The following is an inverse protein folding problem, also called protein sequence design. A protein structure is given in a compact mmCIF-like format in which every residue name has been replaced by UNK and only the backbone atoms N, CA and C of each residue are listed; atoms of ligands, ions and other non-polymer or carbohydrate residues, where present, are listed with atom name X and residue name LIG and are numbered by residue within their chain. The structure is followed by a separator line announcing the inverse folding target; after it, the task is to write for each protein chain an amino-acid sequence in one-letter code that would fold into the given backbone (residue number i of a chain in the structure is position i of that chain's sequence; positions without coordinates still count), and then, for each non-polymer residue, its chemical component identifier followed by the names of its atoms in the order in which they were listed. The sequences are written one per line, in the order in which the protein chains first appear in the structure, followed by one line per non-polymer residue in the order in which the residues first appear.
data_IF_006967891279
#
_entry.id   IF_006967891279
#
_cell.length_a   1.000
_cell.length_b   1.000
_cell.length_c   1.000
_cell.angle_alpha   90.00
_cell.angle_beta   90.00
_cell.angle_gamma   90.00
#
_symmetry.space_group_name_H-M   'P 1'
#
loop_
_entity.id
_entity.type
_entity.pdbx_description
1 polymer ?
#
# COMPACT_ATOMS: atom_id res chain seq x y z
N UNK A 1 -9.51 8.71 -24.52
CA UNK A 1 -9.04 8.69 -23.05
C UNK A 1 -7.62 9.04 -22.39
N UNK A 2 -6.89 9.51 -23.03
CA UNK A 2 -5.78 10.21 -23.07
C UNK A 2 -5.05 10.97 -22.32
N UNK A 3 -6.23 12.01 -22.09
CA UNK A 3 -5.95 13.59 -22.14
C UNK A 3 -6.50 13.86 -20.26
N UNK A 4 -6.17 13.12 -19.39
CA UNK A 4 -6.07 13.47 -18.03
C UNK A 4 -5.05 13.62 -17.22
N UNK A 5 -3.74 14.02 -17.85
CA UNK A 5 -2.56 14.28 -17.13
C UNK A 5 -2.11 15.10 -18.17
N UNK A 6 -2.05 16.47 -17.67
CA UNK A 6 -1.82 17.59 -18.30
C UNK A 6 0.26 17.56 -18.72
N UNK A 7 0.71 18.47 -19.03
CA UNK A 7 1.98 18.59 -19.69
C UNK A 7 2.85 19.01 -18.31
N UNK A 8 2.28 19.59 -17.08
CA UNK A 8 2.54 20.22 -15.83
C UNK A 8 2.28 18.85 -14.92
N UNK A 9 1.57 18.14 -14.94
CA UNK A 9 1.05 16.44 -14.28
C UNK A 9 2.51 15.73 -14.70
N UNK A 10 2.93 15.66 -16.16
CA UNK A 10 3.77 14.66 -16.58
C UNK A 10 5.11 15.21 -15.80
N UNK A 11 5.36 16.88 -16.30
CA UNK A 11 6.76 16.83 -15.67
C UNK A 11 6.61 16.31 -14.14
N UNK A 12 5.81 16.54 -13.21
CA UNK A 12 6.00 16.74 -11.91
C UNK A 12 6.17 14.72 -11.93
N UNK A 13 5.11 13.84 -12.52
CA UNK A 13 5.93 12.51 -12.66
C UNK A 13 7.05 12.11 -13.01
N UNK A 14 7.49 12.29 -13.85
CA UNK A 14 8.87 11.93 -14.58
C UNK A 14 9.64 12.65 -13.57
N UNK A 15 9.70 13.68 -13.00
CA UNK A 15 10.86 14.48 -12.43
C UNK A 15 11.20 13.51 -10.91
N UNK A 16 9.96 12.90 -10.49
CA UNK A 16 9.32 11.87 -9.48
C UNK A 16 10.43 10.55 -9.80
N UNK A 17 9.71 10.39 -10.62
CA UNK A 17 10.09 8.61 -11.70
C UNK A 17 11.54 8.84 -11.65
N UNK A 18 12.23 9.81 -11.95
CA UNK A 18 13.49 9.69 -12.45
C UNK A 18 14.56 9.55 -11.61
N UNK A 19 13.94 9.51 -10.19
CA UNK A 19 15.00 9.47 -8.60
C UNK A 19 14.49 7.65 -8.28
N UNK A 20 13.53 7.34 -8.99
CA UNK A 20 13.80 5.76 -9.09
C UNK A 20 14.65 4.92 -9.35
N UNK A 21 15.21 3.44 -9.16
CA UNK A 21 16.83 2.95 -9.96
C UNK A 21 16.04 2.47 -11.00
N UNK A 22 14.65 2.18 -11.69
CA UNK A 22 14.83 1.98 -13.80
C UNK A 22 14.15 3.50 -13.85
N UNK A 23 14.88 4.66 -13.17
CA UNK A 23 13.80 6.13 -14.06
C UNK A 23 12.62 6.30 -14.52
N UNK A 24 11.50 5.01 -14.29
CA UNK A 24 10.29 4.94 -14.65
C UNK A 24 9.64 4.74 -13.87
N UNK A 25 9.76 4.42 -12.33
CA UNK A 25 8.57 3.93 -11.00
C UNK A 25 7.91 5.18 -10.25
N UNK A 26 7.22 5.69 -10.28
CA UNK A 26 6.80 6.48 -9.49
C UNK A 26 6.15 5.55 -8.47
N UNK A 27 5.82 6.31 -7.36
CA UNK A 27 4.72 5.82 -5.91
C UNK A 27 3.77 6.62 -5.68
N UNK A 28 2.31 6.70 -5.72
CA UNK A 28 1.18 7.60 -5.93
C UNK A 28 0.90 7.10 -4.77
N UNK A 29 0.16 8.31 -3.90
CA UNK A 29 -0.16 8.34 -2.50
C UNK A 29 -1.30 8.95 -2.66
N UNK A 30 -2.37 8.43 -1.97
CA UNK A 30 -3.97 9.94 -2.38
C UNK A 30 -4.67 9.72 -1.01
N UNK A 31 -4.61 11.12 -0.72
CA UNK A 31 -5.42 11.42 0.62
C UNK A 31 -6.25 13.02 -0.34
N UNK A 32 -7.68 12.98 0.80
CA UNK A 32 -8.27 14.50 1.28
C UNK A 32 -7.82 14.67 2.24
N UNK A 33 -7.83 15.96 2.70
CA UNK A 33 -7.90 17.26 3.67
C UNK A 33 -7.90 16.40 4.76
N UNK A 34 -8.59 15.74 5.10
CA UNK A 34 -8.72 14.63 6.46
C UNK A 34 -7.97 13.72 6.80
N UNK A 35 -7.28 12.93 5.52
CA UNK A 35 -5.95 12.41 6.16
C UNK A 35 -4.50 13.50 5.77
N UNK A 36 -4.53 14.42 5.91
CA UNK A 36 -3.17 15.27 5.44
C UNK A 36 -2.39 14.70 6.74
N UNK A 37 -2.58 14.73 8.20
CA UNK A 37 -1.49 13.86 9.01
C UNK A 37 -1.02 12.79 8.47
N UNK A 38 -1.65 11.82 7.89
CA UNK A 38 -1.59 9.95 7.96
C UNK A 38 -0.52 10.81 6.27
N UNK A 39 -1.16 11.34 5.32
CA UNK A 39 -0.24 11.59 4.10
C UNK A 39 1.25 12.04 4.66
N UNK A 40 1.12 12.76 5.54
CA UNK A 40 2.69 13.78 5.80
C UNK A 40 3.18 12.89 6.60
N UNK A 41 2.77 11.97 7.49
CA UNK A 41 3.47 10.82 8.11
C UNK A 41 4.03 9.74 7.38
N UNK A 42 3.67 9.91 5.93
CA UNK A 42 3.95 8.41 5.63
C UNK A 42 4.81 9.04 4.33
N UNK A 43 4.65 10.54 3.99
CA UNK A 43 5.61 11.20 3.42
C UNK A 43 7.33 11.35 4.08
N UNK A 44 7.22 11.43 5.40
CA UNK A 44 8.08 11.29 6.20
C UNK A 44 9.08 9.72 6.29
N UNK A 45 8.40 8.92 6.54
CA UNK A 45 8.49 7.37 6.46
C UNK A 45 9.15 6.95 5.31
N UNK A 46 8.73 7.43 3.99
CA UNK A 46 9.10 7.46 2.52
C UNK A 46 10.79 7.87 2.73
N UNK A 47 10.72 9.03 2.79
CA UNK A 47 11.93 10.25 3.30
C UNK A 47 13.10 9.54 3.72
N UNK A 48 12.62 9.38 4.80
CA UNK A 48 13.72 8.23 6.04
C UNK A 48 13.98 7.11 5.37
N UNK A 49 13.27 5.83 4.36
CA UNK A 49 13.79 5.06 3.98
C UNK A 49 14.43 4.84 2.64
N UNK A 50 14.56 6.31 2.21
CA UNK A 50 15.99 7.22 1.32
C UNK A 50 15.02 6.96 0.29
N UNK A 51 13.44 6.95 -0.03
CA UNK A 51 12.45 6.89 -1.21
C UNK A 51 12.53 8.50 -1.82
N UNK A 52 12.74 8.76 -3.04
CA UNK A 52 12.26 10.39 -3.68
C UNK A 52 11.78 10.00 -4.60
N UNK A 53 11.43 9.09 -5.32
CA UNK A 53 10.33 8.50 -6.50
C UNK A 53 8.75 8.64 -5.98
N UNK A 54 8.09 9.63 -5.06
CA UNK A 54 7.13 9.26 -5.04
C UNK A 54 6.01 10.96 -5.25
N UNK A 55 4.67 10.72 -5.33
CA UNK A 55 4.51 11.86 -5.55
C UNK A 55 2.56 12.10 -4.45
N UNK A 56 2.34 12.89 -4.02
CA UNK A 56 1.41 13.63 -3.26
C UNK A 56 0.45 13.80 -4.14
N UNK A 57 -0.74 13.00 -3.98
CA UNK A 57 -1.71 13.23 -5.04
C UNK A 57 -3.23 14.02 -3.65
N UNK A 58 -3.21 14.82 -4.19
CA UNK A 58 -4.52 15.86 -3.22
C UNK A 58 -5.90 15.69 -3.89
N UNK A 59 -6.97 14.64 -3.17
CA UNK A 59 -8.27 14.22 -4.17
C UNK A 59 -9.02 15.82 -4.03
N UNK A 60 -8.93 16.76 -3.25
CA UNK A 60 -9.50 17.90 -3.23
C UNK A 60 -8.96 19.16 -3.13
N UNK A 61 -8.83 20.17 -3.19
CA UNK A 61 -8.52 21.81 -3.33
C UNK A 61 -8.00 22.17 -1.67
N UNK A 62 -8.22 21.42 -0.80
CA UNK A 62 -7.88 22.53 0.27
C UNK A 62 -6.87 21.76 0.92
N UNK A 63 -6.02 20.13 0.22
CA UNK A 63 -5.35 19.78 0.76
C UNK A 63 -4.23 20.28 -0.01
N UNK A 64 -4.49 20.25 -1.46
CA UNK A 64 -3.71 20.61 -2.59
C UNK A 64 -2.65 22.47 -2.25
N UNK A 65 -4.15 22.76 -1.72
CA UNK A 65 -3.54 24.66 -1.21
C UNK A 65 -2.75 24.63 -0.01
N UNK A 66 -3.14 23.21 1.13
CA UNK A 66 -2.04 23.26 2.36
C UNK A 66 -1.05 23.01 1.78
N UNK A 67 -1.14 21.91 1.01
CA UNK A 67 0.59 21.11 0.80
C UNK A 67 1.59 21.94 -0.15
N UNK A 68 0.55 22.86 -1.06
CA UNK A 68 1.32 23.44 -2.21
C UNK A 68 2.00 25.38 -1.22
N UNK A 69 1.03 25.11 -0.80
CA UNK A 69 1.29 26.96 0.23
C UNK A 69 2.30 26.58 1.01
N UNK A 70 2.37 25.15 1.86
CA UNK A 70 3.40 25.25 3.20
C UNK A 70 4.74 24.66 2.30
N UNK A 71 4.54 23.95 1.14
CA UNK A 71 6.38 23.50 0.50
C UNK A 71 5.77 23.43 -1.12
N UNK A 72 6.77 24.43 -1.44
CA UNK A 72 6.60 24.98 -2.69
C UNK A 72 7.43 23.66 -3.54
N UNK A 73 7.80 22.87 -3.42
CA UNK A 73 8.98 22.09 -3.73
C UNK A 73 8.89 20.50 -3.37
N UNK A 74 6.98 20.49 -2.54
CA UNK A 74 6.77 19.17 -2.84
C UNK A 74 6.17 18.79 -3.36
N UNK A 75 6.57 17.18 -3.93
CA UNK A 75 6.11 16.58 -5.39
C UNK A 75 4.38 16.89 -4.91
N UNK A 76 3.63 17.58 -4.93
CA UNK A 76 2.34 17.37 -4.98
C UNK A 76 1.40 17.70 -6.57
N UNK A 77 0.33 17.22 -6.63
CA UNK A 77 -0.58 17.16 -7.84
C UNK A 77 -2.15 17.14 -7.25
N UNK A 78 -2.86 17.91 -7.82
CA UNK A 78 -4.11 18.40 -7.27
C UNK A 78 -4.59 17.09 -8.22
N UNK A 79 -5.82 16.43 -8.25
CA UNK A 79 -6.54 15.08 -9.26
C UNK A 79 -6.90 15.85 -10.36
N UNK A 80 -6.94 15.57 -11.64
CA UNK A 80 -7.11 16.45 -12.47
C UNK A 80 -8.42 16.62 -12.98
N UNK A 81 -9.51 15.94 -12.69
CA UNK A 81 -10.69 15.95 -12.73
C UNK A 81 -11.20 16.95 -11.53
N UNK A 82 -11.22 16.68 -10.14
CA UNK A 82 -11.33 17.89 -9.50
C UNK A 82 -10.53 19.02 -9.57
N UNK A 83 -9.05 19.48 -9.93
CA UNK A 83 -9.05 20.75 -10.87
C UNK A 83 -9.88 21.46 -11.83
N UNK A 84 -10.30 20.72 -12.77
CA UNK A 84 -11.02 21.17 -13.70
C UNK A 84 -12.71 21.16 -13.58
N UNK A 85 -12.68 20.81 -11.79
CA UNK A 85 -14.01 20.92 -11.30
C UNK A 85 -15.38 19.78 -12.32
N UNK A 86 -14.92 19.25 -12.45
CA UNK A 86 -15.68 17.92 -13.01
C UNK A 86 -15.72 16.39 -12.16
N UNK A 87 -15.15 16.71 -11.22
CA UNK A 87 -15.50 15.57 -10.18
C UNK A 87 -15.60 16.13 -8.44
N UNK A 88 -16.71 16.56 -7.80
CA UNK A 88 -16.01 16.50 -6.38
C UNK A 88 -15.99 14.72 -5.12
N UNK A 89 -14.98 14.87 -4.89
CA UNK A 89 -14.39 13.55 -4.24
C UNK A 89 -15.44 13.20 -3.52
N UNK A 90 -15.89 12.02 -2.89
CA UNK A 90 -16.65 11.59 -2.08
C UNK A 90 -16.82 9.97 -1.86
N UNK A 91 -16.52 9.65 -0.57
CA UNK A 91 -16.78 8.12 -0.49
C UNK A 91 -16.84 6.87 -1.60
N UNK A 92 -17.67 7.40 -1.75
CA UNK A 92 -18.39 6.63 -3.43
C UNK A 92 -17.08 6.37 -4.69
N UNK A 93 -17.07 7.61 -5.13
CA UNK A 93 -16.12 7.94 -6.29
C UNK A 93 -14.64 8.31 -6.33
N UNK A 94 -13.97 7.90 -4.81
CA UNK A 94 -12.68 8.92 -4.69
C UNK A 94 -11.54 7.25 -4.76
N UNK A 95 -11.89 5.99 -5.37
CA UNK A 95 -11.62 4.75 -5.17
C UNK A 95 -11.54 4.93 -7.07
N UNK A 96 -12.59 4.81 -7.29
CA UNK A 96 -12.66 4.96 -8.94
C UNK A 96 -12.02 6.53 -9.56
N UNK A 97 -11.70 7.54 -9.20
CA UNK A 97 -10.91 8.54 -9.14
C UNK A 97 -9.16 8.28 -9.16
N UNK A 98 -8.63 7.61 -8.09
CA UNK A 98 -7.74 6.95 -8.32
C UNK A 98 -6.93 5.74 -8.82
N UNK A 99 -7.57 4.97 -9.26
CA UNK A 99 -7.98 4.02 -10.56
C UNK A 99 -7.86 4.47 -12.15
N UNK A 100 -8.79 5.42 -12.00
CA UNK A 100 -8.46 6.74 -13.50
C UNK A 100 -7.23 6.98 -13.54
N UNK A 101 -6.78 7.86 -12.27
CA UNK A 101 -5.27 8.10 -12.44
C UNK A 101 -4.32 7.66 -12.47
N UNK A 102 -4.24 6.35 -11.91
CA UNK A 102 -3.17 5.36 -11.91
C UNK A 102 -3.07 5.09 -13.47
N UNK A 103 -4.33 4.42 -13.43
CA UNK A 103 -4.44 3.81 -15.43
C UNK A 103 -3.97 5.21 -16.77
N UNK A 104 -4.11 6.29 -15.97
CA UNK A 104 -3.38 7.44 -16.73
C UNK A 104 -1.84 7.47 -16.96
N UNK A 105 -1.57 7.22 -15.47
CA UNK A 105 -0.01 7.25 -15.39
C UNK A 105 0.95 6.23 -16.05
N UNK A 106 0.67 4.75 -16.00
CA UNK A 106 0.65 3.62 -16.62
C UNK A 106 0.79 3.91 -17.83
N UNK A 107 -0.40 4.04 -18.39
CA UNK A 107 -0.55 4.88 -20.23
C UNK A 107 0.48 6.03 -20.39
N UNK A 108 0.80 6.59 -20.00
CA UNK A 108 2.28 7.93 -20.12
C UNK A 108 3.64 7.17 -20.15
N UNK A 109 3.52 5.62 -19.81
CA UNK A 109 4.54 4.92 -19.91
C UNK A 109 5.41 4.93 -18.00
N UNK A 110 4.62 5.33 -17.40
CA UNK A 110 5.33 4.73 -15.70
C UNK A 110 4.72 4.01 -15.31
N UNK A 111 5.50 3.52 -14.68
CA UNK A 111 5.28 2.02 -13.73
C UNK A 111 4.46 2.99 -12.17
N UNK A 112 3.89 2.16 -11.44
CA UNK A 112 3.08 3.19 -10.53
C UNK A 112 3.50 1.83 -9.00
N UNK A 113 3.72 2.07 -8.10
CA UNK A 113 3.61 2.15 -6.74
C UNK A 113 2.37 2.74 -6.24
N UNK A 114 1.19 1.89 -6.00
CA UNK A 114 -0.09 2.46 -4.70
C UNK A 114 0.63 2.13 -3.35
N UNK A 115 0.32 3.19 -3.06
CA UNK A 115 0.52 3.29 -1.43
C UNK A 115 -0.87 3.46 -0.50
N UNK A 116 -0.98 2.96 0.13
CA UNK A 116 -2.72 3.71 0.94
C UNK A 116 -1.46 4.33 2.31
N UNK A 117 -2.16 5.93 2.36
CA UNK A 117 -1.37 6.90 3.31
C UNK A 117 -1.06 6.06 4.85
N UNK A 118 -1.46 5.20 4.98
CA UNK A 118 -1.61 4.19 6.67
C UNK A 118 -0.03 2.84 6.20
N UNK A 119 0.40 2.74 4.53
CA UNK A 119 1.30 1.84 5.04
C UNK A 119 2.44 2.03 5.11
N UNK A 120 2.77 2.62 6.06
CA UNK A 120 3.96 2.99 6.51
C UNK A 120 5.62 2.41 5.72
N UNK A 121 6.62 3.27 4.83
CA UNK A 121 7.40 2.80 4.43
C UNK A 121 8.17 2.73 5.74
N UNK A 122 9.25 1.40 5.40
CA UNK A 122 10.28 1.33 6.57
C UNK A 122 11.81 1.45 6.02
N UNK A 123 11.55 0.76 4.61
CA UNK A 123 13.24 0.78 3.81
C UNK A 123 12.35 0.53 2.42
N UNK A 124 13.19 0.90 1.69
CA UNK A 124 12.95 1.49 0.31
C UNK A 124 12.03 -0.15 -0.52
N UNK A 125 11.04 0.06 -0.71
CA UNK A 125 10.26 -1.56 -1.69
C UNK A 125 10.92 -1.60 -2.69
N UNK A 126 11.40 -0.93 -3.60
CA UNK A 126 12.51 -1.40 -4.65
C UNK A 126 12.65 -2.72 -4.64
N UNK A 127 13.32 -3.58 -4.15
CA UNK A 127 13.65 -5.10 -4.41
C UNK A 127 12.62 -6.00 -4.10
N UNK A 128 11.06 -5.26 -3.47
CA UNK A 128 9.53 -6.00 -3.55
C UNK A 128 8.93 -6.10 -4.75
N UNK A 129 9.01 -5.14 -5.61
CA UNK A 129 8.30 -4.44 -6.64
C UNK A 129 9.25 -4.95 -8.04
N UNK A 130 10.08 -5.48 -8.36
CA UNK A 130 11.68 -5.36 -9.06
C UNK A 130 11.08 -6.62 -10.02
N UNK A 131 10.59 -8.01 -9.37
CA UNK A 131 10.19 -9.26 -9.80
C UNK A 131 8.83 -9.59 -10.06
N UNK A 132 7.88 -8.66 -10.79
CA UNK A 132 6.81 -8.99 -11.35
C UNK A 132 5.98 -7.35 -12.10
N UNK A 133 4.88 -8.08 -13.37
CA UNK A 133 4.56 -6.95 -13.80
C UNK A 133 3.35 -6.35 -12.55
N UNK A 134 2.60 -7.15 -11.98
CA UNK A 134 1.97 -6.79 -11.05
C UNK A 134 2.31 -7.72 -9.53
N UNK A 135 2.62 -6.79 -8.42
CA UNK A 135 3.24 -7.36 -7.36
C UNK A 135 2.23 -6.39 -6.09
N UNK A 136 1.62 -7.54 -5.46
CA UNK A 136 0.95 -6.60 -4.48
C UNK A 136 1.05 -7.67 -3.18
N UNK A 137 0.77 -6.72 -1.68
CA UNK A 137 0.61 -7.94 -0.63
C UNK A 137 -0.36 -8.22 -0.28
N UNK A 138 -0.45 -9.27 0.46
CA UNK A 138 -1.47 -10.06 0.53
C UNK A 138 -2.96 -9.71 1.48
N UNK A 139 -4.29 -9.97 1.68
CA UNK A 139 -5.21 -10.32 1.69
C UNK A 139 -6.19 -11.11 2.08
N UNK A 140 -6.78 -11.35 3.25
CA UNK A 140 -7.80 -12.44 3.57
C UNK A 140 -9.41 -11.50 3.78
N UNK A 141 -9.87 -12.86 3.29
CA UNK A 141 -11.45 -12.42 3.59
C UNK A 141 -12.28 -12.43 2.27
N UNK A 142 -11.69 -11.29 1.25
CA UNK A 142 -12.74 -11.08 -0.08
C UNK A 142 -11.51 -10.68 -1.35
N UNK A 143 -12.50 -11.02 -2.41
CA UNK A 143 -13.23 -11.90 -2.70
C UNK A 143 -13.58 -13.12 -2.26
N UNK A 144 -14.35 -13.84 -1.86
CA UNK A 144 -14.59 -15.24 -1.31
C UNK A 144 -14.17 -16.24 -2.22
N UNK A 145 -14.69 -16.22 -3.22
CA UNK A 145 -14.14 -16.51 -4.70
C UNK A 145 -12.65 -16.84 -4.69
N UNK A 146 -12.04 -15.76 -4.51
CA UNK A 146 -10.41 -15.90 -5.02
C UNK A 146 -9.67 -16.16 -3.91
N UNK A 147 -9.80 -16.14 -2.42
CA UNK A 147 -9.44 -16.85 -1.99
C UNK A 147 -9.65 -17.98 -1.53
N UNK A 148 -11.00 -18.47 -1.73
CA UNK A 148 -11.20 -20.26 -1.56
C UNK A 148 -10.35 -20.53 -2.65
N UNK A 149 -10.01 -19.98 -3.97
CA UNK A 149 -9.26 -20.60 -4.94
C UNK A 149 -7.53 -20.62 -4.83
N UNK A 150 -7.17 -19.58 -4.41
CA UNK A 150 -5.83 -19.31 -4.22
C UNK A 150 -4.94 -19.23 -2.57
N UNK A 151 -5.95 -19.02 -1.85
CA UNK A 151 -5.97 -19.31 -0.23
C UNK A 151 -5.33 -17.43 0.37
N UNK A 152 -5.62 -16.55 -0.57
CA UNK A 152 -5.53 -15.32 -0.30
C UNK A 152 -6.13 -14.03 -1.45
N UNK A 153 -6.01 -13.42 -1.08
CA UNK A 153 -5.87 -12.10 -2.40
C UNK A 153 -4.84 -11.22 -2.45
N UNK A 154 -4.93 -10.37 -3.62
CA UNK A 154 -4.06 -9.27 -3.53
C UNK A 154 -4.56 -8.00 -2.79
N UNK A 155 -4.03 -7.24 -2.45
CA UNK A 155 -3.67 -5.97 -1.18
C UNK A 155 -3.45 -4.54 -2.03
N UNK A 156 -4.24 -4.01 -2.50
CA UNK A 156 -4.61 -2.72 -3.18
C UNK A 156 -3.75 -1.41 -2.01
N UNK A 157 -3.45 -1.85 -0.68
CA UNK A 157 -3.15 -0.76 0.04
C UNK A 157 -1.08 -0.31 0.17
N UNK A 158 -0.75 -1.86 -1.17
CA UNK A 158 0.39 -1.78 -1.25
C UNK A 158 0.95 -2.53 -2.55
N UNK A 159 0.81 -1.66 -3.40
CA UNK A 159 0.99 -2.53 -4.72
C UNK A 159 1.42 -1.86 -5.75
N UNK A 160 2.27 -2.52 -6.44
CA UNK A 160 2.93 -2.36 -7.90
C UNK A 160 2.52 -2.43 -9.51
N UNK A 161 2.30 -1.47 -10.35
CA UNK A 161 1.97 -2.39 -11.88
C UNK A 161 3.01 -1.96 -12.62
N UNK A 162 4.15 -2.38 -13.33
CA UNK A 162 4.62 -2.28 -14.17
C UNK A 162 4.08 -1.82 -15.55
N UNK A 163 4.58 -0.37 -16.09
CA UNK A 163 3.91 0.18 -16.94
C UNK A 163 4.28 -0.76 -18.46
N UNK A 164 3.38 -1.62 -19.11
CA UNK A 164 3.10 -2.82 -20.29
C UNK A 164 1.72 -2.17 -21.04
N UNK A 165 1.46 -2.73 -22.08
CA UNK A 165 0.38 -2.38 -22.92
C UNK A 165 -0.85 -3.69 -21.86
N UNK A 166 -0.38 -4.96 -21.15
CA UNK A 166 -0.93 -5.69 -20.68
C UNK A 166 -1.57 -5.19 -19.09
N UNK A 167 -0.57 -4.72 -18.48
CA UNK A 167 -1.55 -3.76 -17.77
C UNK A 167 -1.84 -2.59 -17.31
N UNK A 168 -1.73 -1.88 -18.59
CA UNK A 168 -2.89 -0.57 -18.82
C UNK A 168 -3.95 -1.42 -19.47
N UNK A 169 -4.27 -2.35 -20.01
CA UNK A 169 -5.54 -3.27 -20.12
C UNK A 169 -6.18 -3.35 -19.18
N UNK A 170 -5.39 -4.23 -18.17
CA UNK A 170 -5.63 -4.52 -16.73
C UNK A 170 -6.18 -3.66 -15.85
N UNK A 171 -5.67 -2.25 -15.50
CA UNK A 171 -5.99 -1.30 -14.76
C UNK A 171 -7.22 -1.03 -16.06
N UNK A 172 -7.31 -0.61 -17.09
CA UNK A 172 -8.48 -0.08 -17.92
C UNK A 172 -9.87 -0.71 -17.08
N UNK A 173 -9.41 -2.47 -17.31
CA UNK A 173 -10.81 -3.13 -16.89
C UNK A 173 -10.97 -3.01 -15.07
N UNK A 174 -10.26 -2.74 -14.41
CA UNK A 174 -10.46 -2.87 -12.96
C UNK A 174 -11.29 -1.02 -13.03
N UNK A 175 -10.81 -0.04 -13.33
CA UNK A 175 -11.41 1.05 -13.85
C UNK A 175 -12.76 1.02 -13.82
N UNK A 176 -13.02 0.07 -15.44
CA UNK A 176 -14.50 0.27 -15.70
C UNK A 176 -15.35 -0.18 -14.80
N UNK A 177 -15.01 -1.46 -14.01
CA UNK A 177 -16.16 -2.41 -13.04
C UNK A 177 -15.81 -1.55 -12.27
N UNK A 178 -15.12 -0.96 -11.49
CA UNK A 178 -15.59 0.11 -10.65
C UNK A 178 -16.64 1.02 -10.88
N UNK A 179 -16.26 1.79 -11.89
CA UNK A 179 -17.29 3.04 -12.63
C UNK A 179 -18.25 2.49 -12.61
N UNK A 180 -18.49 1.26 -13.22
CA UNK A 180 -20.27 1.15 -13.40
C UNK A 180 -20.67 0.32 -11.59
N UNK A 181 -20.29 0.27 -11.05
CA UNK A 181 -20.22 -0.26 -9.69
C UNK A 181 -20.92 0.97 -8.96
N UNK A 182 -20.05 2.15 -9.16
CA UNK A 182 -19.83 3.28 -8.66
C UNK A 182 -21.39 4.06 -8.93
N UNK A 183 -21.46 3.80 -10.50
CA UNK A 183 -22.61 4.80 -10.96
C UNK A 183 -24.30 3.56 -10.47
N UNK A 184 -24.24 2.42 -9.80
CA UNK A 184 -24.87 1.46 -9.45
C UNK A 184 -24.94 1.68 -7.56
N UNK A 185 -25.05 2.14 -7.39
CA UNK A 185 -24.94 2.61 -6.20
C UNK A 185 -23.96 1.90 -4.78
N UNK A 186 -23.11 2.43 -4.29
CA UNK A 186 -21.91 2.51 -3.79
C UNK A 186 -22.40 1.56 -2.73
N UNK A 187 -21.69 0.02 -2.65
CA UNK A 187 -21.01 -1.41 -1.64
C UNK A 187 -19.76 -1.21 -1.68
N UNK A 188 -19.14 -1.91 -0.15
CA UNK A 188 -17.71 -2.21 -0.29
C UNK A 188 -16.81 -3.09 -1.54
N UNK A 189 -18.15 -3.70 -2.59
CA UNK A 189 -17.44 -3.83 -3.94
C UNK A 189 -17.29 -2.75 -5.14
N UNK A 190 -17.42 -1.75 -4.55
CA UNK A 190 -16.77 -0.32 -5.23
C UNK A 190 -14.92 -0.26 -5.30
N UNK A 191 -14.79 -1.57 -4.16
CA UNK A 191 -13.53 -1.67 -3.87
C UNK A 191 -12.46 -1.85 -5.27
N UNK A 192 -10.97 -1.26 -5.40
CA UNK A 192 -10.56 -1.45 -6.58
C UNK A 192 -9.83 -2.61 -6.28
N UNK A 193 -9.06 -3.59 -4.95
CA UNK A 193 -8.80 -4.56 -4.28
C UNK A 193 -9.74 -5.39 -4.64
N UNK A 194 -10.89 -5.43 -4.67
CA UNK A 194 -11.94 -6.43 -4.89
C UNK A 194 -11.88 -6.72 -6.56
N UNK A 195 -11.86 -5.62 -7.30
CA UNK A 195 -11.65 -5.81 -9.15
C UNK A 195 -10.59 -6.45 -9.66
N UNK A 196 -9.02 -6.00 -8.53
CA UNK A 196 -7.66 -6.54 -9.02
C UNK A 196 -8.23 -7.94 -8.71
N UNK A 197 -8.72 -8.66 -7.71
CA UNK A 197 -8.79 -9.71 -7.83
C UNK A 197 -9.57 -10.59 -8.20
N UNK A 198 -10.65 -9.91 -8.55
CA UNK A 198 -11.90 -10.91 -9.44
C UNK A 198 -10.98 -10.91 -11.04
N UNK A 199 -11.23 -9.66 -11.50
CA UNK A 199 -10.40 -9.89 -12.97
C UNK A 199 -9.38 -10.91 -12.51
N UNK A 200 -7.80 -10.84 -12.50
CA UNK A 200 -6.86 -11.40 -12.44
C UNK A 200 -7.59 -13.30 -12.26
N UNK A 201 -7.94 -13.22 -11.57
CA UNK A 201 -9.13 -14.61 -11.28
C UNK A 201 -10.00 -15.08 -12.56
N UNK A 202 -10.34 -14.61 -13.31
CA UNK A 202 -11.28 -14.28 -14.42
C UNK A 202 -10.30 -14.12 -15.94
N UNK A 203 -9.19 -14.06 -15.20
CA UNK A 203 -7.89 -14.17 -16.06
C UNK A 203 -6.92 -15.37 -16.07
N UNK A 204 -7.70 -16.38 -15.03
CA UNK A 204 -6.89 -18.04 -15.21
C UNK A 204 -5.81 -17.75 -14.58
N UNK A 205 -5.07 -16.64 -13.24
CA UNK A 205 -4.19 -16.81 -12.82
C UNK A 205 -3.68 -18.03 -12.37
N UNK A 206 -2.46 -18.85 -12.74
CA UNK A 206 -1.83 -20.11 -12.10
C UNK A 206 -1.04 -19.66 -11.65
N UNK A 207 -0.73 -20.17 -10.06
CA UNK A 207 0.22 -19.90 -9.48
C UNK A 207 1.23 -21.13 -9.33
N UNK A 208 2.51 -20.84 -9.43
CA UNK A 208 3.76 -21.82 -9.32
C UNK A 208 3.50 -22.16 -7.71
N UNK A 209 3.56 -23.45 -7.51
CA UNK A 209 3.07 -24.56 -6.38
C UNK A 209 1.24 -25.04 -6.29
N UNK A 210 0.62 -24.98 -7.38
CA UNK A 210 -0.61 -25.18 -7.62
C UNK A 210 -1.85 -24.57 -7.28
N UNK A 211 -2.56 -24.59 -8.06
CA UNK A 211 -4.42 -24.22 -7.60
C UNK A 211 -4.23 -23.09 -6.21
N UNK A 212 -4.10 -23.80 -4.94
CA UNK A 212 -4.17 -23.28 -3.70
C UNK A 212 -2.77 -23.26 -2.96
N UNK A 213 -2.23 -21.91 -2.75
CA UNK A 213 -1.24 -21.42 -2.24
C UNK A 213 -1.17 -22.49 -0.65
N UNK A 214 -0.55 -23.80 -0.73
CA UNK A 214 -0.73 -24.34 0.47
C UNK A 214 0.18 -23.80 1.99
N UNK A 215 -0.59 -23.96 3.08
CA UNK A 215 -0.15 -23.04 3.95
C UNK A 215 -0.05 -21.61 3.90
N UNK A 216 -0.88 -20.85 3.21
CA UNK A 216 -1.30 -19.76 3.41
C UNK A 216 -2.03 -19.26 4.99
N UNK A 217 -1.56 -18.96 5.96
CA UNK A 217 -2.55 -19.00 6.69
C UNK A 217 -2.99 -18.58 7.67
N UNK A 218 -4.05 -18.87 8.31
CA UNK A 218 -4.81 -18.30 9.24
C UNK A 218 -4.29 -16.71 9.78
N UNK A 219 -4.67 -15.82 10.85
CA UNK A 219 -4.14 -14.61 11.04
C UNK A 219 -3.26 -15.44 12.49
N UNK A 220 -3.68 -16.56 12.83
CA UNK A 220 -3.16 -16.90 14.59
C UNK A 220 -2.05 -17.10 14.47
N UNK A 221 -1.28 -17.40 13.59
CA UNK A 221 0.04 -18.29 13.62
C UNK A 221 1.18 -17.93 12.48
N UNK A 222 1.14 -17.38 11.35
CA UNK A 222 2.01 -17.57 10.40
C UNK A 222 2.43 -16.38 9.62
N UNK A 223 2.19 -14.90 10.52
CA UNK A 223 2.85 -13.41 10.27
C UNK A 223 3.97 -13.90 9.75
N UNK A 224 5.20 -14.81 9.89
CA UNK A 224 6.39 -15.46 9.52
C UNK A 224 6.67 -16.09 8.08
N UNK A 225 5.08 -16.05 7.28
CA UNK A 225 5.68 -16.32 6.01
C UNK A 225 6.53 -15.52 5.12
N UNK A 226 8.14 -15.91 4.83
CA UNK A 226 8.60 -15.37 3.89
C UNK A 226 8.24 -15.90 2.21
N UNK A 227 7.46 -16.67 2.07
CA UNK A 227 7.10 -17.33 0.31
C UNK A 227 6.54 -16.11 -0.05
N UNK A 228 7.17 -15.78 -0.81
CA UNK A 228 6.44 -14.92 -2.00
C UNK A 228 6.08 -16.08 -3.02
N UNK A 229 5.27 -15.89 -3.91
CA UNK A 229 4.18 -16.38 -4.58
C UNK A 229 4.06 -15.71 -6.11
N UNK A 230 4.43 -16.46 -6.67
CA UNK A 230 4.58 -16.21 -8.32
C UNK A 230 3.43 -16.25 -9.52
N UNK A 231 2.89 -15.99 -9.71
CA UNK A 231 1.67 -16.79 -10.65
C UNK A 231 1.99 -15.84 -12.26
N UNK A 232 1.23 -16.77 -12.73
CA UNK A 232 1.11 -15.77 -14.87
C UNK A 232 -0.27 -15.64 -14.65
N UNK A 233 -0.81 -13.96 -15.69
CA UNK A 233 -2.35 -14.41 -15.65
C UNK A 233 -2.16 -14.05 -17.15
N UNK A 234 -3.03 -14.45 -17.46
CA UNK A 234 -3.42 -13.96 -19.41
C UNK A 234 -3.53 -15.67 -20.09
N UNK A 235 -4.19 -15.54 -21.22
CA UNK A 235 -4.55 -16.73 -22.24
C UNK A 235 -3.20 -17.50 -22.92
N UNK A 236 -3.30 -18.38 -23.88
CA UNK A 236 -2.75 -18.26 -24.91
C UNK A 236 -1.51 -17.34 -25.54
N UNK A 237 -2.01 -16.30 -25.70
CA UNK A 237 -1.35 -15.35 -26.18
C UNK A 237 0.08 -14.74 -25.15
N UNK A 238 1.23 -14.89 -25.07
CA UNK A 238 2.41 -14.17 -24.46
C UNK A 238 2.87 -12.98 -24.45
N UNK A 239 2.28 -12.42 -25.62
CA UNK A 239 1.99 -10.52 -25.37
C UNK A 239 1.51 -10.06 -24.17
N UNK A 240 0.47 -10.88 -23.90
CA UNK A 240 -0.68 -10.44 -22.91
C UNK A 240 -0.50 -11.37 -21.18
N UNK A 241 0.33 -11.78 -21.44
CA UNK A 241 0.69 -12.45 -19.74
C UNK A 241 1.14 -11.58 -18.97
N UNK A 242 0.92 -11.57 -17.61
CA UNK A 242 1.23 -10.46 -17.04
C UNK A 242 1.76 -11.19 -15.53
N UNK A 243 3.11 -11.23 -15.35
CA UNK A 243 3.96 -12.02 -14.48
C UNK A 243 3.42 -11.20 -12.88
N UNK A 244 2.65 -12.44 -11.72
CA UNK A 244 2.28 -11.92 -11.12
C UNK A 244 3.50 -12.16 -9.46
N UNK A 245 3.50 -11.14 -8.73
CA UNK A 245 3.90 -11.91 -7.81
C UNK A 245 3.32 -10.84 -6.25
N UNK A 246 2.64 -12.06 -5.56
CA UNK A 246 2.06 -11.90 -4.13
C UNK A 246 3.40 -11.95 -2.78
N UNK A 247 3.36 -10.84 -2.64
CA UNK A 247 4.66 -10.23 -1.55
C UNK A 247 4.24 -11.23 0.25
N UNK A 248 5.59 -11.60 0.65
CA UNK A 248 5.22 -12.61 2.19
C UNK A 248 4.70 -11.77 2.85
N UNK A 249 3.65 -12.08 3.63
CA UNK A 249 3.10 -11.31 4.99
C UNK A 249 4.43 -10.62 6.22
N UNK A 250 5.37 -11.24 6.14
CA UNK A 250 6.27 -10.50 6.72
C UNK A 250 6.90 -9.28 6.44
N UNK A 251 6.90 -8.89 5.13
CA UNK A 251 7.19 -8.38 4.50
C UNK A 251 6.79 -7.07 4.58
N UNK A 252 4.90 -7.26 4.27
CA UNK A 252 4.35 -6.26 4.06
C UNK A 252 3.15 -6.75 4.86
N UNK A 253 3.34 -6.48 6.34
CA UNK A 253 1.94 -6.87 7.02
C UNK A 253 1.30 -6.10 7.03
N UNK A 254 -0.37 -7.12 7.57
CA UNK A 254 -1.73 -6.75 7.26
C UNK A 254 -1.72 -6.61 8.89
N UNK A 255 -2.02 -7.32 9.34
CA UNK A 255 -2.13 -7.74 10.32
C UNK A 255 -1.48 -7.76 11.56
N UNK A 256 -0.96 -6.56 12.54
CA UNK A 256 -0.04 -6.68 13.07
C UNK A 256 -0.55 -6.30 14.97
N UNK A 257 0.14 -6.90 15.80
CA UNK A 257 -0.38 -7.32 17.41
C UNK A 257 -0.60 -5.81 17.43
N UNK A 258 -1.81 -5.60 18.20
CA UNK A 258 -1.54 -4.19 19.43
C UNK A 258 -0.93 -5.11 20.53
N UNK A 259 0.48 -3.84 20.92
CA UNK A 259 1.18 -4.06 21.82
C UNK A 259 0.33 -3.23 22.82
N UNK A 260 0.48 -3.52 24.19
CA UNK A 260 0.32 -2.63 25.05
C UNK A 260 1.45 -2.78 26.21
N UNK A 261 1.27 -1.39 27.25
CA UNK A 261 2.63 -1.78 28.04
C UNK A 261 2.31 -2.90 29.60
N UNK A 262 0.69 -3.04 29.66
CA UNK A 262 0.52 -4.40 30.44
C UNK A 262 1.53 -5.75 29.82
N UNK A 263 1.65 -6.09 28.59
CA UNK A 263 1.36 -6.86 27.63
C UNK A 263 3.26 -7.83 28.04
N UNK A 264 3.97 -6.93 28.78
CA UNK A 264 4.76 -7.06 29.59
C UNK A 264 4.49 -8.20 30.54
N UNK A 265 4.30 -7.90 30.96
CA UNK A 265 3.85 -8.91 32.34
C UNK A 265 2.74 -10.02 32.33
N UNK A 266 2.50 -10.53 31.08
CA UNK A 266 2.09 -12.16 30.73
C UNK A 266 3.35 -12.84 29.81
N UNK A 267 3.18 -13.95 30.03
CA UNK A 267 3.75 -14.95 29.24
C UNK A 267 2.81 -14.53 27.77
N UNK A 268 2.01 -14.45 27.49
CA UNK A 268 0.95 -14.61 25.86
C UNK A 268 1.35 -12.89 25.94
N UNK A 269 1.48 -11.80 26.79
CA UNK A 269 1.62 -10.80 25.97
C UNK A 269 3.26 -10.37 25.86
N UNK A 270 4.19 -11.28 26.49
CA UNK A 270 5.92 -11.32 26.49
C UNK A 270 5.87 -11.92 24.24
N UNK A 271 4.94 -13.01 24.11
CA UNK A 271 5.26 -13.76 23.08
C UNK A 271 4.92 -12.84 21.78
N UNK A 272 3.79 -11.78 22.18
CA UNK A 272 2.91 -10.88 21.56
C UNK A 272 3.95 -9.66 21.37
N UNK A 273 4.93 -9.43 22.61
CA UNK A 273 6.03 -8.08 21.95
C UNK A 273 7.14 -8.65 21.50
N UNK A 274 7.47 -10.21 21.42
CA UNK A 274 8.44 -10.86 20.87
C UNK A 274 8.11 -10.86 18.60
N UNK A 275 6.69 -11.14 18.92
CA UNK A 275 6.04 -11.30 17.09
C UNK A 275 6.47 -10.02 16.80
N UNK A 276 5.71 -8.75 17.47
CA UNK A 276 5.98 -7.37 17.01
C UNK A 276 7.35 -6.95 16.97
N UNK A 277 8.13 -7.20 17.36
CA UNK A 277 9.50 -6.66 17.46
C UNK A 277 10.34 -7.50 16.15
N UNK A 278 9.46 -8.94 15.50
CA UNK A 278 10.03 -9.59 14.84
C UNK A 278 9.56 -8.85 13.66
N UNK A 279 8.65 -8.70 13.94
CA UNK A 279 7.77 -7.76 12.56
C UNK A 279 8.42 -6.36 12.46
N UNK A 280 8.45 -5.42 13.40
CA UNK A 280 9.69 -4.59 12.96
C UNK A 280 10.61 -4.72 12.13
N UNK A 281 11.30 -5.52 12.68
CA UNK A 281 12.98 -5.99 12.14
C UNK A 281 12.72 -6.39 10.82
N UNK A 282 11.35 -6.95 10.46
CA UNK A 282 11.18 -7.54 9.39
C UNK A 282 10.43 -6.89 7.76
N UNK A 283 9.60 -6.49 8.42
CA UNK A 283 8.81 -5.54 7.53
C UNK A 283 9.48 -4.45 6.72
N UNK A 284 9.51 -4.28 5.17
CA UNK A 284 9.38 -3.06 4.55
C UNK A 284 8.43 -2.15 4.81
N UNK A 285 7.18 -2.55 4.50
CA UNK A 285 6.02 -2.07 4.80
C UNK A 285 5.08 -2.18 5.58
N UNK A 286 4.94 -1.49 6.97
CA UNK A 286 3.65 -1.46 7.58
C UNK A 286 2.67 -1.43 7.07
N UNK A 287 1.73 -2.04 6.95
CA UNK A 287 0.27 -1.56 6.74
C UNK A 287 -0.54 -2.35 7.51
N UNK A 288 -0.38 -1.88 8.61
CA UNK A 288 -1.34 -2.43 10.01
C UNK A 288 -2.33 -1.75 10.08
N UNK A 289 -3.37 -3.03 10.09
CA UNK A 289 -4.92 -2.38 9.96
C UNK A 289 -5.20 -2.71 11.30
N UNK A 290 -5.76 -1.29 12.26
CA UNK A 290 -5.51 -1.07 13.53
C UNK A 290 -6.66 -2.63 14.03
N UNK A 291 -6.19 -3.11 15.00
CA UNK A 291 -7.42 -3.92 16.05
C UNK A 291 -7.82 -2.81 16.71
N UNK A 292 -9.21 -3.29 16.75
CA UNK A 292 -10.16 -2.16 17.30
C UNK A 292 -10.77 -1.79 16.04
N UNK A 293 -10.59 -1.31 15.13
CA UNK A 293 -11.95 -1.24 13.96
C UNK A 293 -13.27 -1.93 14.13
N UNK A 294 -13.11 -2.53 14.86
CA UNK A 294 -14.56 -3.34 15.52
C UNK A 294 -15.35 -2.48 15.80
N UNK A 295 -16.56 -1.99 14.91
CA UNK A 295 -17.96 -1.12 14.97
C UNK A 295 -18.16 -1.22 16.61
N UNK A 296 -18.86 -0.45 17.40
CA UNK A 296 -19.15 -0.78 18.87
C UNK A 296 -20.54 -1.94 18.06
N UNK A 297 -20.62 -2.97 19.21
CA UNK A 297 -22.03 -3.24 19.18
C UNK A 297 -22.99 -2.23 18.37
N UNK A 298 -23.76 -2.60 17.29
CA UNK A 298 -24.72 -1.83 16.95
C UNK A 298 -24.65 -0.94 15.54
N UNK A 299 -22.92 -0.75 15.77
CA UNK A 299 -22.49 -0.46 14.22
C UNK A 299 -22.27 -0.83 12.84
N UNK A 300 -23.03 -0.79 11.91
CA UNK A 300 -22.74 -1.55 10.83
C UNK A 300 -21.37 -1.06 10.41
N UNK A 301 -20.61 -2.40 9.59
CA UNK A 301 -19.16 -2.30 9.53
C UNK A 301 -18.97 -1.73 8.13
N UNK A 302 -19.40 0.06 8.47
CA UNK A 302 -18.99 0.62 7.13
C UNK A 302 -18.64 1.59 7.32
N UNK A 303 -16.78 1.24 7.73
CA UNK A 303 -16.41 2.07 8.18
C UNK A 303 -15.61 2.00 6.94
N UNK A 304 -15.66 2.55 5.51
CA UNK A 304 -14.76 3.24 4.32
C UNK A 304 -13.93 3.92 4.72
N UNK A 305 -12.89 3.73 4.02
CA UNK A 305 -11.58 4.85 3.73
C UNK A 305 -12.74 6.28 3.45
N UNK A 306 -12.23 7.34 4.35
CA UNK A 306 -12.30 8.98 4.46
C UNK A 306 -13.61 9.03 5.71
N UNK A 307 -13.76 7.86 6.53
CA UNK A 307 -14.72 8.35 8.03
C UNK A 307 -13.51 9.05 8.82
N UNK A 308 -13.62 10.03 9.85
CA UNK A 308 -13.10 10.86 10.82
C UNK A 308 -12.78 10.08 11.62
N UNK A 309 -13.48 8.89 12.12
CA UNK A 309 -12.54 8.17 13.14
C UNK A 309 -12.05 6.79 12.59
N UNK A 310 -11.64 6.54 11.75
CA UNK A 310 -10.90 5.80 11.18
C UNK A 310 -9.45 6.31 10.70
N UNK A 311 -9.46 7.77 10.33
CA UNK A 311 -8.12 8.29 10.39
C UNK A 311 -7.45 8.18 12.03
N UNK A 312 -8.74 8.60 12.93
CA UNK A 312 -8.10 8.77 14.44
C UNK A 312 -7.49 7.57 15.00
N UNK A 313 -8.11 6.66 14.82
CA UNK A 313 -7.68 5.06 14.86
C UNK A 313 -6.38 4.82 14.32
N UNK A 314 -6.19 5.14 13.09
CA UNK A 314 -4.92 4.95 12.70
C UNK A 314 -3.94 5.46 13.56
N UNK A 315 -4.44 7.46 13.10
CA UNK A 315 -3.23 7.97 14.38
C UNK A 315 -2.80 7.57 15.27
N UNK A 316 -4.03 6.91 16.13
CA UNK A 316 -3.85 6.77 18.05
C UNK A 316 -3.08 5.23 17.32
N UNK A 317 -3.40 4.32 16.96
CA UNK A 317 -2.34 3.31 16.54
C UNK A 317 -1.21 3.70 16.28
N UNK A 318 -0.47 4.24 15.33
CA UNK A 318 0.51 4.60 14.62
C UNK A 318 1.60 5.40 15.97
N UNK A 319 1.00 6.71 16.68
CA UNK A 319 1.45 7.12 17.65
C UNK A 319 1.84 5.64 19.06
N UNK A 320 0.58 4.83 19.51
CA UNK A 320 1.17 3.73 20.50
C UNK A 320 2.09 3.22 19.82
N UNK A 321 2.35 2.75 18.71
CA UNK A 321 3.22 1.95 18.17
C UNK A 321 4.81 2.57 17.97
N UNK A 322 4.80 4.03 18.26
CA UNK A 322 6.23 4.88 17.91
C UNK A 322 6.15 4.57 16.49
N UNK A 323 5.17 4.97 15.56
CA UNK A 323 5.05 4.88 14.24
C UNK A 323 4.94 6.13 13.32
N UNK A 324 4.61 7.25 14.29
CA UNK A 324 3.93 8.37 14.19
C UNK A 324 5.20 9.18 14.39
N UNK A 325 5.11 9.46 13.37
CA UNK A 325 6.62 10.85 13.50
C UNK A 325 6.33 12.48 13.55
N UNK A 326 4.95 12.74 13.02
CA UNK A 326 4.85 13.90 12.98
C UNK A 326 4.79 14.74 14.30
N UNK A 327 5.14 16.06 14.60
CA UNK A 327 4.61 16.74 16.17
C UNK A 327 3.41 16.68 15.67
N UNK A 328 2.85 17.27 17.53
CA UNK A 328 1.29 17.43 17.06
C UNK A 328 1.19 18.96 16.69
N UNK A 329 1.74 19.97 16.78
CA UNK A 329 1.92 21.14 16.12
C UNK A 329 2.51 20.81 14.59
N UNK A 330 2.36 19.98 13.53
CA UNK A 330 2.57 19.77 12.50
C UNK A 330 2.37 20.80 11.74
N UNK A 331 0.66 21.17 11.92
CA UNK A 331 -0.07 22.07 10.74
C UNK A 331 0.51 23.41 11.05
N UNK A 332 1.05 23.61 12.41
CA UNK A 332 1.32 24.83 12.59
C UNK A 332 2.60 25.64 12.25
N UNK A 333 3.61 24.17 12.32
CA UNK A 333 5.30 24.60 12.17
C UNK A 333 5.18 24.91 10.83
N UNK A 334 4.68 24.89 9.51
CA UNK A 334 4.08 24.81 8.30
C UNK A 334 5.15 25.58 7.27
N UNK A 335 5.42 26.63 7.93
CA UNK A 335 6.06 27.67 7.05
C UNK A 335 7.77 27.28 6.76
N UNK A 336 8.39 26.49 6.67
CA UNK A 336 9.30 26.10 6.83
C UNK A 336 9.96 27.11 5.19
N UNK A 337 11.12 26.77 4.83
CA UNK A 337 11.72 26.94 3.40
C UNK A 337 11.51 26.31 2.04
N UNK A 338 11.38 24.76 3.14
CA UNK A 338 10.76 23.70 2.07
C UNK A 338 10.93 22.18 2.60
N UNK A 339 9.75 21.27 1.56
CA UNK A 339 9.62 20.10 2.26
C UNK A 339 10.86 19.21 2.50
N UNK A 340 11.95 19.16 1.90
CA UNK A 340 13.38 18.23 2.41
C UNK A 340 13.86 18.88 3.57
N UNK A 341 14.17 20.32 3.63
CA UNK A 341 14.44 20.84 4.80
C UNK A 341 13.62 20.49 5.84
N UNK A 342 12.34 20.63 5.86
CA UNK A 342 11.53 20.15 7.16
C UNK A 342 11.64 18.46 7.40
N UNK A 343 11.38 17.94 6.18
CA UNK A 343 11.64 16.33 6.69
C UNK A 343 13.10 16.09 7.61
N UNK A 344 14.42 16.76 6.77
CA UNK A 344 15.44 16.60 7.55
C UNK A 344 15.51 16.79 9.23
N UNK A 345 14.83 18.19 9.13
CA UNK A 345 14.63 18.78 10.57
C UNK A 345 13.90 17.75 11.15
N UNK A 346 12.85 16.90 11.12
CA UNK A 346 12.22 15.86 11.81
C UNK A 346 13.44 14.61 11.97
N UNK A 347 14.61 14.41 10.80
CA UNK A 347 15.40 13.30 10.87
C UNK A 347 16.60 13.85 12.16
N UNK A 348 16.89 14.51 12.09
CA UNK A 348 18.17 15.45 13.18
C UNK A 348 17.16 15.20 14.53
N UNK A 349 16.11 15.27 15.27
CA UNK A 349 15.63 15.39 16.06
C UNK A 349 15.08 13.96 16.49
N UNK A 350 14.53 13.06 15.74
CA UNK A 350 14.25 12.16 16.30
C UNK A 350 15.31 10.21 16.20
N UNK A 351 16.96 11.17 16.33
CA UNK A 351 17.93 10.22 16.29
C UNK A 351 17.71 9.33 17.52
N UNK A 352 17.13 9.24 19.08
CA UNK A 352 17.01 9.10 19.98
C UNK A 352 15.70 8.05 19.74
N UNK A 353 15.26 7.97 18.70
CA UNK A 353 13.61 6.93 18.62
C UNK A 353 13.51 6.38 17.20
N UNK A 354 15.10 6.14 16.84
CA UNK A 354 15.23 5.42 15.48
C UNK A 354 14.68 3.83 15.80
N UNK A 355 13.44 3.35 14.99
CA UNK A 355 13.48 1.83 14.46
C UNK A 355 14.37 1.44 13.87
N UNK A 356 15.32 0.44 14.44
CA UNK A 356 16.35 -0.28 13.81
C UNK A 356 15.97 -0.48 12.38
N UNK A 357 16.93 -0.53 11.59
CA UNK A 357 16.62 -0.70 9.72
C UNK A 357 15.99 -2.02 9.89
N UNK A 358 14.99 -2.44 8.76
CA UNK A 358 14.75 -3.46 8.47
C UNK A 358 15.65 -4.16 8.18
N UNK A 359 16.33 -5.89 8.48
CA UNK A 359 17.04 -6.87 8.35
C UNK A 359 17.03 -7.03 6.26
N UNK A 360 18.81 -6.56 5.82
CA UNK A 360 18.58 -6.34 4.36
C UNK A 360 17.69 -7.96 3.91
N UNK A 361 17.04 -8.31 3.11
CA UNK A 361 16.15 -8.86 2.32
C UNK A 361 17.36 -9.84 2.25
N UNK A 362 17.18 -11.05 2.49
CA UNK A 362 17.94 -12.39 1.75
C UNK A 362 17.74 -12.09 0.53
N UNK A 363 19.14 -13.37 -0.19
CA UNK A 363 18.78 -13.55 -1.19
C UNK A 363 17.73 -14.04 -1.97
N UNK A 364 17.81 -14.25 -3.10
CA UNK A 364 16.77 -15.17 -3.82
C UNK A 364 17.03 -16.61 -3.07
N UNK A 365 17.82 -17.09 -3.22
CA UNK A 365 18.69 -18.41 -2.85
C UNK A 365 18.03 -18.97 -1.78
N UNK A 366 18.35 -17.85 -0.64
CA UNK A 366 18.05 -18.01 1.20
C UNK A 366 16.37 -18.00 1.14
N UNK A 367 15.68 -17.54 0.24
CA UNK A 367 14.29 -17.59 0.27
C UNK A 367 13.98 -18.66 0.08
N UNK A 368 14.26 -19.68 -1.18
CA UNK A 368 13.49 -20.95 -1.43
C UNK A 368 14.05 -21.68 -0.55
N UNK A 369 15.17 -21.87 0.14
CA UNK A 369 16.13 -22.41 1.34
C UNK A 369 14.92 -22.43 2.23
N UNK A 370 14.18 -21.30 2.86
CA UNK A 370 13.72 -21.07 4.16
C UNK A 370 12.54 -21.24 3.91
N UNK A 371 11.87 -21.42 3.16
CA UNK A 371 10.78 -22.12 2.24
C UNK A 371 10.60 -23.36 2.30
N UNK A 372 12.06 -24.11 1.63
CA UNK A 372 11.78 -25.99 1.92
C UNK A 372 11.79 -26.01 3.36
N UNK A 373 12.69 -25.49 4.38
CA UNK A 373 13.11 -25.58 5.71
C UNK A 373 11.24 -25.77 6.40
N UNK A 374 10.66 -24.67 6.00
CA UNK A 374 9.27 -24.26 6.74
C UNK A 374 8.68 -25.40 6.17
N UNK A 375 8.81 -25.88 4.87
CA UNK A 375 7.81 -27.15 4.37
C UNK A 375 7.88 -28.67 4.83
N UNK A 376 9.44 -29.12 5.22
CA UNK A 376 9.77 -29.66 6.22
C UNK A 376 9.78 -30.11 7.86
N UNK A 377 9.37 -29.25 8.02
CA UNK A 377 9.08 -29.29 9.39
C UNK A 377 7.46 -29.31 9.88
N UNK A 378 6.90 -29.78 8.26
CA UNK A 378 5.28 -30.19 9.34
C UNK A 378 5.13 -32.05 9.07
N UNK A 379 6.39 -32.31 8.61
CA UNK A 379 6.23 -33.72 8.61
C UNK A 379 6.57 -34.80 9.71
N UNK A 380 6.56 -34.42 11.35
CA UNK A 380 7.25 -34.93 12.21
C UNK A 380 6.20 -34.43 13.45
N UNK A 381 5.03 -33.85 13.37
CA UNK A 381 3.74 -34.05 14.05
C UNK A 381 2.77 -34.68 13.73
N UNK A 382 2.74 -36.01 13.74
CA UNK A 382 1.66 -37.09 14.21
C UNK A 382 1.36 -37.38 15.62
#
# INVERSE_FOLDING_TARGET
MTDLLGPADLRILRSAASSSADGATVALVFATSDFAGLLLNWAVTARRAGVRWFVLVAMDDALHRQLAYTWSDAPVLLLPRVASGAVTINKINVIGERQRFGASVLAAGLSVVHSDADALWRADPTPLISDGDVVASRIWGKPKSVVNAWGAGMCTGFYFVRSSSAAVELAREIQSRVAAKAAAHASWQTSDQFYLNVVLHERGVVWRGGKRMAGLDDFNGRMHSLSRHVGVAGGANRSRRLRLTMLPHALVPRACPVVKASDAATRAGRNKLALWKSVLTTATVLHCFPPGGDPAPGEKRNIMMGHPRHTAAEERFARSQSLWLLRDDWASVARGPSFERWIAALDNRSAGAQLPPPTPLPREDVWEQLSKRAAGRRVTRT
#
